data_IF_847125924799
#
_entry.id   IF_847125924799
#
_cell.length_a   1.000
_cell.length_b   1.000
_cell.length_c   1.000
_cell.angle_alpha   90.00
_cell.angle_beta   90.00
_cell.angle_gamma   90.00
#
_symmetry.space_group_name_H-M   'P 1'
#
loop_
_entity.id
_entity.type
_entity.pdbx_description
1 polymer ?
#
# COMPACT_ATOMS: atom_id res chain seq x y z
N UNK A 1 40.30 6.07 51.82
CA UNK A 1 40.32 4.81 50.76
C UNK A 1 39.11 5.37 49.14
N UNK A 2 40.07 6.03 48.25
CA UNK A 2 39.19 6.32 46.83
C UNK A 2 39.34 5.10 46.04
N UNK A 3 37.76 4.19 46.23
CA UNK A 3 37.83 2.99 45.22
C UNK A 3 37.21 3.64 43.84
N UNK A 4 38.65 3.21 42.89
CA UNK A 4 38.90 3.64 41.59
C UNK A 4 37.95 3.03 41.14
N UNK A 5 36.62 3.42 40.68
CA UNK A 5 35.55 2.78 39.32
C UNK A 5 36.28 2.26 38.09
N UNK A 6 36.40 1.13 37.31
CA UNK A 6 37.15 1.00 36.27
C UNK A 6 35.54 0.79 35.38
N UNK A 7 34.83 2.34 35.09
CA UNK A 7 34.40 2.04 33.71
C UNK A 7 35.07 0.90 32.41
N UNK A 8 34.82 -0.52 32.16
CA UNK A 8 34.98 -1.65 30.94
C UNK A 8 34.27 -0.71 30.05
N UNK A 9 34.80 -0.19 29.48
CA UNK A 9 34.36 0.34 27.72
C UNK A 9 33.77 -1.28 27.07
N UNK A 10 32.43 -1.69 27.21
CA UNK A 10 31.93 -2.87 26.27
C UNK A 10 32.29 -2.17 24.88
N UNK A 11 33.33 -2.60 24.26
CA UNK A 11 33.23 -2.77 22.82
C UNK A 11 32.64 -3.40 22.19
N UNK A 12 31.24 -3.05 21.76
CA UNK A 12 29.85 -3.59 21.09
C UNK A 12 30.58 -3.61 19.95
N UNK A 13 31.64 -4.97 19.62
CA UNK A 13 31.57 -5.46 18.35
C UNK A 13 30.16 -5.25 17.18
N UNK A 14 30.46 -3.85 16.60
CA UNK A 14 29.40 -3.59 15.62
C UNK A 14 29.52 -4.54 14.80
N UNK A 15 28.43 -5.68 14.58
CA UNK A 15 28.21 -6.82 13.44
C UNK A 15 28.36 -6.15 12.32
N UNK A 16 28.99 -6.39 11.26
CA UNK A 16 28.65 -5.77 10.10
C UNK A 16 27.14 -6.39 9.78
N UNK A 17 27.14 -5.13 9.49
CA UNK A 17 25.27 -4.62 8.76
C UNK A 17 25.28 -6.12 7.65
N UNK A 18 24.86 -6.65 7.61
CA UNK A 18 24.32 -7.00 6.21
C UNK A 18 23.58 -6.64 5.49
N UNK A 19 24.07 -6.78 3.86
CA UNK A 19 23.52 -6.52 3.29
C UNK A 19 22.00 -6.81 2.93
N UNK A 20 20.67 -5.69 3.03
CA UNK A 20 19.42 -6.10 3.06
C UNK A 20 19.04 -5.24 1.53
N UNK A 21 17.65 -6.31 1.19
CA UNK A 21 16.77 -5.35 0.15
C UNK A 21 15.87 -4.77 0.63
N UNK A 22 15.17 -3.97 -0.11
CA UNK A 22 13.67 -3.75 0.43
C UNK A 22 12.72 -4.64 0.35
N UNK A 23 11.16 -4.83 0.63
CA UNK A 23 10.23 -5.98 1.06
C UNK A 23 10.02 -6.25 -0.85
N UNK A 24 9.99 -5.81 -1.55
CA UNK A 24 9.18 -6.32 -2.84
C UNK A 24 10.68 -6.93 -3.75
N UNK A 25 11.59 -7.09 -3.53
CA UNK A 25 12.58 -7.98 -3.66
C UNK A 25 12.95 -9.37 -3.26
N UNK A 26 11.94 -10.24 -3.59
CA UNK A 26 11.84 -11.70 -3.05
C UNK A 26 12.25 -12.52 -4.00
N UNK A 27 12.39 -13.73 -3.36
CA UNK A 27 12.01 -14.90 -4.27
C UNK A 27 11.09 -14.80 -5.47
N UNK A 28 11.22 -15.31 -6.45
CA UNK A 28 9.59 -15.11 -7.53
C UNK A 28 9.31 -14.06 -7.81
N UNK A 29 9.59 -12.56 -7.43
CA UNK A 29 9.38 -11.44 -7.72
C UNK A 29 8.85 -11.87 -9.35
N UNK A 30 8.08 -10.12 -9.95
CA UNK A 30 8.01 -9.63 -10.95
C UNK A 30 8.78 -8.18 -11.41
N UNK A 31 9.60 -7.92 -11.92
CA UNK A 31 9.64 -6.50 -12.46
C UNK A 31 9.13 -5.84 -13.49
N UNK A 32 8.70 -5.14 -13.50
CA UNK A 32 8.18 -4.22 -14.52
C UNK A 32 8.91 -4.17 -15.43
N UNK A 33 8.08 -4.32 -17.10
CA UNK A 33 8.89 -4.71 -18.14
C UNK A 33 9.30 -3.08 -19.03
N UNK A 34 9.97 -2.45 -19.94
CA UNK A 34 9.62 -1.24 -20.58
C UNK A 34 9.89 -0.25 -19.60
N UNK A 35 10.31 0.02 -18.55
CA UNK A 35 10.99 0.93 -17.79
C UNK A 35 11.92 0.75 -17.00
N UNK A 36 12.96 1.85 -16.65
CA UNK A 36 13.97 1.08 -15.79
C UNK A 36 13.48 1.09 -14.80
N UNK A 37 14.06 0.37 -13.54
CA UNK A 37 13.85 -0.91 -12.70
C UNK A 37 14.15 0.13 -11.56
N UNK A 38 13.90 0.57 -10.59
CA UNK A 38 14.65 0.91 -9.59
C UNK A 38 15.00 -0.27 -8.54
N UNK A 39 15.90 -0.52 -7.81
CA UNK A 39 16.14 -1.60 -7.16
C UNK A 39 16.98 -0.64 -5.57
N UNK A 40 16.60 -0.84 -4.91
CA UNK A 40 16.91 -0.54 -3.89
C UNK A 40 17.15 -1.12 -2.38
N UNK A 41 17.85 -0.74 -1.15
CA UNK A 41 17.96 -1.35 0.00
C UNK A 41 18.78 -0.79 1.16
N UNK A 42 19.98 -1.08 1.89
CA UNK A 42 20.56 -0.66 3.03
C UNK A 42 21.90 -1.82 2.83
N UNK A 43 22.60 -1.16 3.51
CA UNK A 43 24.30 -1.59 3.54
C UNK A 43 24.93 -0.71 4.66
N UNK A 44 26.27 -1.11 4.96
CA UNK A 44 27.17 -0.86 5.89
C UNK A 44 27.42 1.14 5.01
N UNK A 45 27.51 1.94 5.88
CA UNK A 45 27.88 3.20 5.10
C UNK A 45 29.14 2.67 4.13
N UNK A 46 29.02 3.65 3.19
CA UNK A 46 30.08 3.57 1.71
C UNK A 46 30.40 2.04 1.54
N UNK A 47 29.43 1.15 1.50
CA UNK A 47 29.89 -0.38 0.88
C UNK A 47 29.34 -0.15 -0.64
N UNK A 48 29.95 -1.13 -1.65
CA UNK A 48 29.86 -0.75 -3.23
C UNK A 48 28.56 -1.58 -3.12
N UNK A 49 27.89 -1.57 -3.79
CA UNK A 49 27.01 -2.67 -3.92
C UNK A 49 26.40 -2.86 -5.53
N UNK A 50 26.52 -4.32 -5.86
CA UNK A 50 26.36 -4.40 -7.27
C UNK A 50 24.81 -5.34 -7.17
N UNK A 51 24.32 -5.30 -8.40
CA UNK A 51 22.98 -6.08 -8.92
C UNK A 51 23.49 -6.58 -10.12
N UNK A 52 23.29 -7.89 -10.47
CA UNK A 52 23.36 -8.45 -11.75
C UNK A 52 22.14 -9.41 -11.98
N UNK A 53 21.33 -8.70 -13.28
CA UNK A 53 19.96 -9.33 -13.97
C UNK A 53 20.00 -9.16 -15.23
N UNK A 54 19.51 -10.05 -15.97
CA UNK A 54 19.36 -10.05 -17.57
C UNK A 54 20.71 -9.77 -18.22
N UNK A 55 21.56 -9.80 -17.99
CA UNK A 55 22.24 -9.41 -18.69
C UNK A 55 23.29 -7.86 -18.29
N UNK A 56 22.30 -7.11 -17.57
CA UNK A 56 23.00 -6.01 -16.99
C UNK A 56 23.40 -6.08 -15.76
N UNK A 57 24.80 -5.13 -15.68
CA UNK A 57 25.32 -5.00 -14.33
C UNK A 57 25.62 -3.81 -13.89
N UNK A 58 24.95 -3.36 -12.68
CA UNK A 58 24.78 -1.95 -12.38
C UNK A 58 25.67 -1.75 -10.64
N UNK A 59 25.85 -0.66 -10.47
CA UNK A 59 26.59 -0.15 -9.11
C UNK A 59 25.96 0.69 -8.31
N UNK A 60 26.34 0.71 -7.18
CA UNK A 60 26.09 2.16 -6.27
C UNK A 60 26.41 1.96 -4.94
N UNK A 61 26.79 2.73 -4.30
CA UNK A 61 27.58 3.17 -3.17
C UNK A 61 26.30 3.22 -2.14
N UNK A 62 26.33 2.89 -1.15
CA UNK A 62 25.67 3.05 0.21
C UNK A 62 25.97 4.52 1.08
N UNK A 63 25.48 5.46 0.78
CA UNK A 63 25.66 6.67 1.82
C UNK A 63 25.50 6.38 3.26
N UNK A 64 26.16 7.70 4.08
CA UNK A 64 26.35 7.60 5.43
C UNK A 64 25.16 7.09 6.06
N UNK A 65 24.22 7.13 5.78
CA UNK A 65 22.92 6.48 6.65
C UNK A 65 22.99 4.80 6.34
N UNK A 66 23.76 3.95 5.32
CA UNK A 66 24.08 3.29 4.37
C UNK A 66 22.42 2.66 3.73
N UNK A 67 21.80 3.66 3.42
CA UNK A 67 20.91 3.45 1.77
C UNK A 67 21.93 3.56 0.63
N UNK A 68 21.03 2.30 -0.07
CA UNK A 68 21.34 2.76 -1.99
C UNK A 68 20.47 2.74 -2.53
N UNK A 69 20.78 3.10 -3.65
CA UNK A 69 19.89 2.51 -4.99
C UNK A 69 20.77 3.19 -6.09
N UNK A 70 20.04 1.77 -7.17
CA UNK A 70 20.12 1.96 -8.88
C UNK A 70 18.75 1.52 -9.17
N UNK A 71 19.69 1.66 -10.69
CA UNK A 71 18.44 1.60 -11.51
C UNK A 71 18.98 0.62 -12.54
N UNK A 72 18.02 -0.50 -13.33
CA UNK A 72 18.97 -1.26 -14.42
C UNK A 72 17.25 -0.34 -15.41
N UNK A 73 18.21 -0.46 -16.70
CA UNK A 73 17.78 -0.32 -17.98
C UNK A 73 16.39 -0.56 -17.95
N UNK A 74 15.55 -0.45 -18.80
CA UNK A 74 13.88 -0.98 -19.39
C UNK A 74 14.52 -2.72 -19.59
N UNK A 75 13.67 -3.63 -19.25
CA UNK A 75 13.83 -4.91 -19.64
C UNK A 75 12.85 -5.35 -20.35
N UNK A 76 13.29 -6.25 -21.27
CA UNK A 76 11.80 -6.71 -22.26
C UNK A 76 10.92 -7.87 -21.47
N UNK A 77 9.88 -8.05 -21.17
CA UNK A 77 9.15 -9.32 -20.97
C UNK A 77 9.51 -10.61 -21.51
N UNK A 78 9.78 -11.44 -20.27
CA UNK A 78 10.01 -12.57 -20.19
C UNK A 78 9.25 -13.92 -19.51
N UNK A 79 9.18 -14.88 -19.72
CA UNK A 79 8.48 -16.12 -19.73
C UNK A 79 9.60 -16.80 -18.59
N UNK A 80 10.71 -16.85 -18.88
CA UNK A 80 11.98 -17.35 -18.38
C UNK A 80 12.50 -16.76 -17.22
N UNK A 81 12.16 -18.09 -15.90
CA UNK A 81 13.10 -17.66 -14.67
C UNK A 81 14.60 -17.88 -15.11
N UNK A 82 14.71 -16.07 -14.07
CA UNK A 82 16.33 -15.86 -13.75
C UNK A 82 16.39 -15.62 -12.57
N UNK A 83 17.88 -15.75 -12.16
CA UNK A 83 18.03 -15.41 -10.62
C UNK A 83 19.04 -13.94 -11.13
N UNK A 84 17.85 -13.24 -9.99
CA UNK A 84 18.58 -11.88 -9.39
C UNK A 84 19.52 -11.83 -8.47
N UNK A 85 20.73 -11.39 -8.95
CA UNK A 85 21.80 -11.56 -7.75
C UNK A 85 22.26 -9.71 -7.18
N UNK A 86 22.32 -9.83 -6.09
CA UNK A 86 22.61 -8.91 -5.16
C UNK A 86 24.05 -9.17 -4.51
N UNK A 87 25.29 -8.28 -4.62
CA UNK A 87 26.73 -8.33 -3.91
C UNK A 87 26.68 -7.05 -3.59
N UNK A 88 27.71 -7.41 -2.54
CA UNK A 88 28.83 -6.06 -2.45
C UNK A 88 29.75 -6.24 -1.97
N UNK A 89 30.88 -5.37 -2.25
CA UNK A 89 32.33 -4.91 -2.07
C UNK A 89 33.19 -6.02 -0.60
N UNK A 90 32.03 -6.34 0.36
CA UNK A 90 32.47 -7.29 1.69
C UNK A 90 32.23 -8.50 1.44
N UNK A 91 32.01 -9.34 0.14
CA UNK A 91 31.69 -10.85 0.17
C UNK A 91 30.19 -10.83 0.44
N UNK A 92 29.08 -10.39 0.56
CA UNK A 92 28.24 -11.11 0.64
C UNK A 92 27.47 -10.81 -0.84
N UNK A 93 26.24 -11.58 -0.74
CA UNK A 93 25.77 -12.15 -1.47
C UNK A 93 23.65 -12.91 -1.54
N UNK A 94 23.42 -11.80 -2.56
CA UNK A 94 21.48 -12.58 -2.55
C UNK A 94 21.65 -12.75 -3.56
N UNK A 95 21.02 -14.24 -4.04
CA UNK A 95 20.63 -15.02 -5.09
C UNK A 95 18.94 -14.68 -4.75
N UNK A 96 18.13 -14.13 -6.18
CA UNK A 96 16.62 -14.10 -5.43
C UNK A 96 16.01 -15.02 -7.02
N UNK A 97 15.68 -16.13 -6.85
CA UNK A 97 15.45 -16.86 -7.56
C UNK A 97 14.34 -16.84 -8.02
N UNK A 98 13.88 -17.35 -9.38
CA UNK A 98 12.55 -17.20 -10.17
C UNK A 98 11.86 -16.37 -10.57
N UNK A 99 13.08 -15.65 -10.60
CA UNK A 99 12.23 -13.51 -11.15
C UNK A 99 12.05 -13.60 -12.92
N UNK A 100 10.88 -12.97 -12.67
CA UNK A 100 10.45 -13.26 -14.35
C UNK A 100 10.37 -11.30 -14.61
N UNK A 101 10.32 -11.29 -16.00
CA UNK A 101 9.46 -9.72 -16.59
C UNK A 101 8.67 -9.62 -17.40
N UNK A 102 7.60 -8.85 -16.47
CA UNK A 102 6.12 -8.43 -17.24
C UNK A 102 5.52 -6.99 -16.71
N UNK A 103 4.28 -7.26 -16.39
CA UNK A 103 3.48 -6.21 -15.85
C UNK A 103 2.95 -6.23 -14.75
N UNK A 104 3.71 -4.92 -13.49
CA UNK A 104 3.23 -4.94 -12.17
C UNK A 104 2.54 -3.77 -12.08
N UNK A 105 1.09 -4.24 -11.08
CA UNK A 105 0.39 -3.59 -11.21
C UNK A 105 0.03 -3.14 -9.38
N UNK A 106 -0.27 -2.08 -9.01
CA UNK A 106 -0.22 -1.74 -7.85
C UNK A 106 -1.55 -1.45 -7.34
N UNK A 107 -2.09 -2.37 -6.29
CA UNK A 107 -3.35 -3.28 -5.86
C UNK A 107 -3.75 -2.61 -4.57
N UNK A 108 -4.97 -1.52 -4.53
CA UNK A 108 -5.01 -1.07 -2.95
C UNK A 108 -6.22 -0.82 -3.01
N UNK A 109 -6.79 -0.51 -1.61
CA UNK A 109 -8.23 -0.50 -1.13
C UNK A 109 -8.82 -0.97 0.03
N UNK A 110 -9.99 -1.37 0.47
CA UNK A 110 -10.62 -1.64 1.61
C UNK A 110 -10.71 -3.23 1.30
N UNK A 111 -11.96 -3.41 2.31
CA UNK A 111 -12.11 -4.81 2.45
C UNK A 111 -12.42 -6.02 0.79
N UNK A 112 -13.30 -5.03 -0.17
CA UNK A 112 -13.49 -6.00 -1.13
C UNK A 112 -12.38 -6.08 -1.95
N UNK A 113 -11.53 -5.34 -1.64
CA UNK A 113 -10.20 -5.41 -2.23
C UNK A 113 -8.90 -6.61 -1.25
N UNK A 114 -9.22 -6.71 -0.64
CA UNK A 114 -8.93 -7.92 0.32
C UNK A 114 -9.33 -8.88 0.03
N UNK A 115 -10.92 -9.01 0.24
CA UNK A 115 -11.36 -10.26 0.07
C UNK A 115 -10.47 -11.54 -1.70
N UNK A 116 -10.52 -12.75 -0.51
CA UNK A 116 -9.54 -13.84 -1.40
C UNK A 116 -10.86 -14.15 -2.45
N UNK A 117 -9.34 -15.07 -3.25
CA UNK A 117 -10.45 -15.45 -4.32
C UNK A 117 -10.85 -17.37 -3.84
N UNK A 118 -10.80 -17.59 -3.17
CA UNK A 118 -11.14 -19.14 -2.86
C UNK A 118 -12.52 -18.32 -1.99
N UNK A 119 -13.07 -17.62 -1.31
CA UNK A 119 -14.09 -16.92 -0.97
C UNK A 119 -15.25 -16.18 -1.88
N UNK A 120 -15.07 -16.13 -3.17
CA UNK A 120 -15.70 -15.74 -4.16
C UNK A 120 -16.17 -16.11 -4.79
N UNK A 121 -16.66 -15.33 -6.24
CA UNK A 121 -16.95 -16.25 -7.44
C UNK A 121 -16.11 -16.23 -8.12
N UNK A 122 -14.69 -15.85 -7.78
CA UNK A 122 -13.21 -16.61 -8.26
C UNK A 122 -12.50 -17.76 -8.06
N UNK A 123 -13.39 -18.22 -6.99
CA UNK A 123 -13.51 -19.58 -6.71
C UNK A 123 -12.80 -21.12 -7.82
N UNK A 124 -13.33 -20.72 -8.61
CA UNK A 124 -12.76 -21.63 -9.57
C UNK A 124 -12.33 -21.49 -10.25
N UNK A 125 -11.99 -20.23 -11.03
CA UNK A 125 -11.07 -19.74 -11.70
C UNK A 125 -9.39 -19.57 -10.38
N UNK A 126 -9.57 -19.74 -9.44
CA UNK A 126 -8.00 -19.83 -8.84
C UNK A 126 -7.85 -21.08 -8.57
N UNK A 127 -8.83 -22.44 -8.78
CA UNK A 127 -9.05 -23.39 -8.31
C UNK A 127 -8.00 -24.37 -9.61
N UNK A 128 -8.33 -23.61 -10.73
CA UNK A 128 -8.24 -24.15 -12.03
C UNK A 128 -6.81 -23.83 -12.41
N UNK A 129 -6.68 -22.55 -12.20
CA UNK A 129 -5.59 -21.57 -12.31
C UNK A 129 -4.14 -22.73 -11.01
N UNK A 130 -4.80 -22.98 -10.14
CA UNK A 130 -3.76 -23.81 -9.41
C UNK A 130 -3.31 -25.15 -9.79
N UNK A 131 -4.16 -26.22 -10.04
CA UNK A 131 -3.72 -27.28 -11.23
C UNK A 131 -3.62 -27.17 -12.39
N UNK A 132 -3.53 -25.81 -13.15
CA UNK A 132 -2.72 -26.16 -14.37
C UNK A 132 -1.23 -26.70 -14.29
N UNK A 133 -1.38 -27.83 -15.45
CA UNK A 133 0.06 -28.53 -15.79
C UNK A 133 0.72 -27.13 -15.95
N UNK A 134 0.22 -26.40 -16.71
CA UNK A 134 1.32 -25.51 -17.01
C UNK A 134 1.38 -24.28 -16.06
N UNK A 135 2.41 -23.68 -15.46
CA UNK A 135 2.44 -22.33 -14.18
C UNK A 135 1.83 -21.40 -15.32
N UNK A 136 0.88 -20.65 -14.79
CA UNK A 136 0.45 -19.22 -15.58
C UNK A 136 1.02 -18.45 -14.69
N UNK A 137 2.55 -17.44 -15.25
CA UNK A 137 3.12 -16.80 -15.10
C UNK A 137 1.99 -14.92 -14.14
N UNK A 138 1.35 -15.45 -13.07
CA UNK A 138 0.45 -14.50 -12.16
C UNK A 138 0.97 -14.65 -11.03
N UNK A 139 1.43 -13.41 -10.43
CA UNK A 139 2.01 -13.69 -8.77
C UNK A 139 1.52 -11.90 -8.24
N UNK A 140 1.48 -12.68 -6.75
CA UNK A 140 0.67 -11.71 -6.18
C UNK A 140 2.24 -11.33 -4.78
N UNK A 141 2.50 -10.12 -4.06
CA UNK A 141 3.34 -10.20 -3.11
C UNK A 141 2.12 -9.41 -2.67
N UNK A 142 1.68 -9.66 -1.32
CA UNK A 142 1.31 -8.55 0.22
C UNK A 142 1.57 -7.92 0.58
N UNK A 143 1.83 -6.91 1.36
CA UNK A 143 2.58 -5.85 2.44
C UNK A 143 1.65 -6.12 3.16
N UNK A 144 2.81 -6.27 4.36
CA UNK A 144 2.17 -6.05 5.92
C UNK A 144 1.43 -4.47 6.28
N UNK A 145 0.56 -5.13 6.79
CA UNK A 145 0.16 -3.35 7.19
C UNK A 145 0.81 -2.98 8.43
N UNK A 146 1.58 -1.67 8.62
CA UNK A 146 1.95 -0.84 9.37
C UNK A 146 1.63 0.27 9.12
N UNK A 147 0.57 0.93 10.39
CA UNK A 147 0.56 2.18 10.58
C UNK A 147 1.76 3.19 11.47
N UNK A 148 1.69 4.26 10.45
CA UNK A 148 3.20 5.10 10.94
C UNK A 148 2.50 6.52 10.81
N UNK A 149 2.84 7.91 11.96
CA UNK A 149 2.60 9.18 11.78
C UNK A 149 3.44 9.67 10.38
N UNK A 150 5.18 8.68 10.46
CA UNK A 150 5.55 9.27 9.53
C UNK A 150 5.98 7.90 8.25
N UNK A 151 6.41 8.43 6.70
CA UNK A 151 7.20 7.83 5.64
C UNK A 151 8.19 6.73 6.53
N UNK A 152 8.11 5.32 6.01
CA UNK A 152 8.57 4.25 6.92
C UNK A 152 9.77 3.95 5.97
N UNK A 153 10.93 3.48 5.84
CA UNK A 153 11.84 3.08 4.83
C UNK A 153 11.76 1.45 4.90
N UNK A 154 11.13 0.81 5.40
CA UNK A 154 11.03 -0.53 5.13
C UNK A 154 9.64 -0.90 5.60
N UNK A 155 9.31 -1.71 4.88
CA UNK A 155 8.07 -2.71 4.69
C UNK A 155 8.67 -4.27 4.91
N UNK A 156 7.63 -5.13 5.26
CA UNK A 156 7.58 -6.79 5.53
C UNK A 156 6.50 -7.15 4.39
N UNK A 157 6.78 -8.42 4.08
CA UNK A 157 5.35 -9.53 3.70
C UNK A 157 5.92 -10.52 4.64
N UNK A 158 4.77 -11.19 4.91
CA UNK A 158 5.05 -12.13 5.53
C UNK A 158 5.55 -13.53 4.55
N UNK A 159 5.03 -13.81 3.01
CA UNK A 159 5.37 -14.98 2.62
C UNK A 159 6.30 -14.46 0.92
N UNK A 160 6.40 -13.43 0.62
CA UNK A 160 6.99 -13.08 -0.50
C UNK A 160 6.07 -12.98 -1.59
N UNK A 161 6.96 -13.42 -2.77
CA UNK A 161 5.82 -13.19 -4.34
C UNK A 161 5.22 -14.65 -4.36
N UNK A 162 4.01 -15.06 -4.07
CA UNK A 162 3.42 -15.89 -4.10
C UNK A 162 2.80 -16.41 -5.60
N UNK A 163 3.19 -17.41 -5.81
CA UNK A 163 2.50 -18.65 -7.37
C UNK A 163 1.19 -18.71 -7.24
N UNK A 164 0.72 -18.62 -8.61
CA UNK A 164 -0.90 -19.18 -8.71
C UNK A 164 -1.24 -20.80 -8.21
N UNK A 165 -0.46 -21.71 -7.80
CA UNK A 165 -0.75 -22.47 -7.01
C UNK A 165 -1.25 -21.83 -5.37
N UNK A 166 -1.03 -21.15 -5.14
CA UNK A 166 -2.10 -20.34 -3.76
C UNK A 166 -2.99 -19.80 -4.35
N UNK A 167 -3.36 -19.32 -5.43
CA UNK A 167 -4.43 -18.45 -5.94
C UNK A 167 -5.72 -17.93 -5.25
N UNK A 168 -6.06 -19.25 -4.44
CA UNK A 168 -7.06 -18.99 -3.71
C UNK A 168 -6.84 -18.12 -2.32
N UNK A 169 -5.84 -18.37 -1.98
CA UNK A 169 -5.35 -16.37 -1.16
C UNK A 169 -5.09 -15.14 -1.90
N UNK A 170 -5.18 -15.36 -2.98
CA UNK A 170 -4.78 -13.81 -3.66
C UNK A 170 -6.18 -13.09 -3.14
N UNK A 171 -5.85 -11.93 -3.74
CA UNK A 171 -6.80 -10.64 -3.71
C UNK A 171 -7.76 -11.53 -4.98
N UNK A 172 -9.38 -11.77 -4.90
CA UNK A 172 -9.88 -12.15 -5.80
C UNK A 172 -9.86 -10.91 -7.00
N UNK A 173 -10.08 -9.12 -6.96
CA UNK A 173 -9.93 -8.50 -7.61
C UNK A 173 -8.83 -8.44 -8.21
N UNK A 174 -7.31 -8.63 -7.70
CA UNK A 174 -6.47 -8.80 -8.55
C UNK A 174 -6.23 -9.88 -9.57
N UNK A 175 -6.60 -11.04 -8.81
CA UNK A 175 -6.02 -12.37 -9.23
C UNK A 175 -7.10 -12.25 -10.97
N UNK A 176 -8.48 -11.82 -10.84
CA UNK A 176 -8.99 -12.13 -12.08
C UNK A 176 -9.04 -10.73 -12.92
N UNK A 177 -8.16 -9.56 -12.53
CA UNK A 177 -7.29 -8.94 -13.40
C UNK A 177 -6.23 -8.96 -13.80
N UNK A 178 -5.21 -9.61 -13.52
CA UNK A 178 -4.09 -10.23 -13.65
C UNK A 178 -4.44 -11.46 -14.68
N UNK A 179 -5.76 -12.27 -14.47
CA UNK A 179 -5.40 -12.93 -15.48
C UNK A 179 -6.34 -12.75 -16.88
N UNK A 180 -7.32 -11.95 -16.72
CA UNK A 180 -7.33 -11.07 -17.99
C UNK A 180 -6.25 -10.31 -18.68
N UNK A 181 -5.41 -9.28 -18.13
CA UNK A 181 -4.25 -9.15 -18.31
C UNK A 181 -3.18 -10.35 -19.41
N UNK A 182 -3.09 -11.39 -18.61
CA UNK A 182 -2.12 -12.34 -19.18
C UNK A 182 -2.86 -12.98 -20.13
N UNK A 183 -4.01 -13.14 -20.42
CA UNK A 183 -4.77 -13.77 -21.25
C UNK A 183 -4.47 -12.92 -22.96
N UNK A 184 -4.55 -11.71 -22.80
CA UNK A 184 -4.23 -10.63 -23.92
C UNK A 184 -2.54 -10.72 -23.99
N UNK A 185 -2.13 -10.65 -23.20
CA UNK A 185 -0.78 -10.23 -23.22
C UNK A 185 0.40 -10.77 -23.21
N UNK A 186 0.20 -12.07 -23.22
CA UNK A 186 0.59 -13.06 -22.85
C UNK A 186 2.61 -12.99 -22.20
N UNK A 187 2.23 -12.07 -20.88
CA UNK A 187 3.51 -11.99 -20.55
C UNK A 187 3.19 -11.85 -19.01
N UNK A 188 3.89 -12.30 -18.13
CA UNK A 188 4.40 -12.21 -16.49
C UNK A 188 2.94 -10.87 -16.13
N UNK A 189 2.14 -11.32 -15.37
CA UNK A 189 1.59 -10.44 -14.30
C UNK A 189 1.98 -10.26 -13.30
N UNK A 190 2.65 -9.29 -12.13
CA UNK A 190 2.58 -9.09 -11.15
C UNK A 190 1.99 -7.82 -10.31
N UNK A 191 1.14 -8.51 -8.70
CA UNK A 191 0.41 -7.75 -8.33
C UNK A 191 1.31 -7.03 -6.83
N UNK A 192 1.34 -6.15 -6.77
CA UNK A 192 1.66 -5.75 -5.81
C UNK A 192 0.47 -5.21 -4.50
N UNK A 193 0.09 -6.03 -3.83
CA UNK A 193 -1.04 -5.41 -2.58
C UNK A 193 -1.02 -4.82 -1.35
N UNK A 194 -1.53 -3.63 -1.47
CA UNK A 194 -1.45 -3.02 -0.08
C UNK A 194 -2.53 -2.47 0.33
N UNK A 195 -3.43 -3.16 0.82
CA UNK A 195 -5.20 -3.26 0.96
C UNK A 195 -5.66 -3.02 2.64
N UNK A 196 -6.43 -2.50 3.02
CA UNK A 196 -6.42 -2.87 4.41
C UNK A 196 -8.13 -2.78 4.93
N UNK A 197 -9.14 -3.69 5.11
CA UNK A 197 -10.11 -4.00 5.52
C UNK A 197 -10.63 -2.55 6.36
N UNK A 198 -12.04 -1.90 6.13
CA UNK A 198 -12.32 -1.20 7.21
C UNK A 198 -11.65 -0.07 6.90
N UNK A 199 -11.26 0.81 5.62
CA UNK A 199 -10.17 2.12 5.74
C UNK A 199 -10.44 2.81 5.46
N UNK A 200 -10.64 3.93 5.32
CA UNK A 200 -11.35 5.38 4.76
C UNK A 200 -9.59 5.68 3.97
N UNK A 201 -10.08 6.48 2.80
CA UNK A 201 -9.52 6.93 1.66
C UNK A 201 -7.65 7.54 2.43
N UNK A 202 -8.51 8.64 3.13
CA UNK A 202 -7.51 9.21 4.15
C UNK A 202 -5.72 9.08 4.12
N UNK A 203 -6.56 7.41 4.74
CA UNK A 203 -5.09 6.95 5.59
C UNK A 203 -4.33 5.98 4.24
N UNK A 204 -4.79 6.08 3.06
CA UNK A 204 -3.69 5.58 1.97
C UNK A 204 -3.03 6.61 1.32
N UNK A 205 -3.72 8.13 1.86
CA UNK A 205 -3.04 9.14 0.69
C UNK A 205 -1.76 9.84 1.66
N UNK A 206 -1.07 10.53 0.75
CA UNK A 206 0.48 10.94 1.16
C UNK A 206 0.31 12.44 1.97
N UNK A 207 0.81 12.61 2.75
CA UNK A 207 0.66 13.85 3.61
C UNK A 207 0.86 15.23 3.11
N UNK A 208 1.28 15.37 1.74
CA UNK A 208 2.23 16.21 1.13
C UNK A 208 0.51 16.69 0.24
N UNK A 209 0.24 15.78 -0.13
CA UNK A 209 -1.05 15.81 -0.92
C UNK A 209 -2.19 16.32 -0.31
N UNK A 210 -2.64 15.51 0.81
CA UNK A 210 -3.78 16.25 1.77
C UNK A 210 -3.28 17.57 2.26
N UNK A 211 -2.04 17.85 2.26
CA UNK A 211 -1.82 19.32 3.11
C UNK A 211 -1.96 20.50 1.99
N UNK A 212 -1.97 20.26 0.83
CA UNK A 212 -1.82 20.85 -0.48
C UNK A 212 -3.00 21.62 -0.90
N UNK A 213 -3.78 20.41 -0.58
CA UNK A 213 -5.66 20.48 -1.02
C UNK A 213 -6.05 21.33 -0.17
N UNK A 214 -6.90 22.77 -0.82
CA UNK A 214 -7.89 23.11 -0.73
C UNK A 214 -9.24 23.17 0.22
N UNK A 215 -9.91 21.81 -0.06
CA UNK A 215 -10.74 20.84 0.46
C UNK A 215 -10.37 19.81 1.45
N UNK A 216 -9.48 19.89 2.17
CA UNK A 216 -9.03 19.12 3.13
C UNK A 216 -8.44 19.68 4.32
N UNK A 217 -8.85 20.47 4.79
CA UNK A 217 -8.06 21.37 6.02
C UNK A 217 -8.20 20.62 7.41
N UNK A 218 -9.67 19.70 7.59
CA UNK A 218 -10.11 18.94 8.57
C UNK A 218 -8.63 17.93 8.68
N UNK A 219 -8.55 16.98 7.23
CA UNK A 219 -7.56 16.17 7.74
C UNK A 219 -5.60 16.11 7.57
N UNK A 220 -5.59 17.70 6.82
CA UNK A 220 -4.72 18.43 7.44
C UNK A 220 -4.31 18.98 9.29
N UNK A 221 -5.05 19.35 9.51
CA UNK A 221 -5.19 19.73 11.06
C UNK A 221 -5.12 18.24 11.82
N UNK A 222 -5.81 17.17 11.42
CA UNK A 222 -5.69 16.28 12.52
C UNK A 222 -3.99 15.68 12.15
N UNK A 223 -3.28 15.54 11.02
CA UNK A 223 -2.25 15.25 10.82
C UNK A 223 -1.20 16.18 11.52
N UNK A 224 -0.90 17.70 11.55
CA UNK A 224 -0.71 18.51 12.08
C UNK A 224 -0.64 18.57 13.77
N UNK A 225 -2.18 18.08 14.43
CA UNK A 225 -1.94 18.39 15.86
C UNK A 225 -1.41 16.99 16.48
N UNK A 226 -0.96 16.13 15.53
CA UNK A 226 -0.10 14.69 15.50
C UNK A 226 1.48 14.81 15.88
N UNK A 227 1.55 16.16 15.14
CA UNK A 227 2.94 15.84 14.61
C UNK A 227 3.89 17.06 15.55
N UNK A 228 4.78 16.38 16.52
CA UNK A 228 5.07 17.56 17.04
C UNK A 228 6.60 18.25 16.74
N UNK A 229 6.72 18.16 15.72
CA UNK A 229 7.51 19.37 14.86
C UNK A 229 6.86 20.49 14.09
N UNK A 230 5.77 20.23 14.37
CA UNK A 230 4.98 21.77 14.25
C UNK A 230 4.26 22.54 15.11
N UNK A 231 4.20 23.45 15.06
CA UNK A 231 3.75 24.32 15.99
C UNK A 231 2.06 24.14 17.02
N UNK A 232 1.76 23.44 15.95
CA UNK A 232 0.07 23.25 15.90
C UNK A 232 0.26 21.70 17.03
N UNK A 233 0.81 20.97 16.37
CA UNK A 233 1.26 19.48 17.75
C UNK A 233 2.15 20.08 18.62
N UNK A 234 2.79 20.88 18.62
CA UNK A 234 3.41 21.57 19.95
C UNK A 234 2.17 21.61 21.29
N UNK A 235 1.46 22.78 20.92
CA UNK A 235 0.25 22.76 21.41
C UNK A 235 -0.66 22.15 21.93
N UNK A 236 -0.84 21.01 20.93
CA UNK A 236 -1.74 20.09 20.97
C UNK A 236 -1.25 18.56 22.20
N UNK A 237 0.07 18.60 22.00
CA UNK A 237 0.53 18.02 23.07
C UNK A 237 1.04 18.23 24.14
N UNK A 238 0.94 19.68 24.61
CA UNK A 238 1.23 20.41 25.68
C UNK A 238 -0.49 20.40 26.91
N UNK A 239 -1.44 20.54 25.97
CA UNK A 239 -2.82 20.23 26.25
C UNK A 239 -2.74 18.89 26.67
N UNK A 240 -2.58 18.08 26.14
CA UNK A 240 -2.54 16.79 26.07
C UNK A 240 -1.99 16.15 27.90
N UNK A 241 -0.87 16.79 27.71
CA UNK A 241 -0.37 17.21 28.77
C UNK A 241 -0.44 16.92 29.80
N UNK A 242 -1.11 18.69 29.93
CA UNK A 242 -2.09 18.92 30.68
C UNK A 242 -3.12 18.27 31.51
N UNK A 243 -3.81 17.79 30.59
CA UNK A 243 -5.46 16.92 30.48
C UNK A 243 -4.81 15.86 31.08
N UNK A 244 -4.09 14.56 30.88
CA UNK A 244 -3.46 13.99 31.58
C UNK A 244 -3.07 13.87 32.78
N UNK A 245 -2.11 15.11 33.66
CA UNK A 245 -1.87 15.04 34.81
C UNK A 245 -3.27 15.27 35.45
N UNK A 246 -3.89 15.94 35.20
CA UNK A 246 -5.24 16.69 35.96
C UNK A 246 -6.32 15.04 35.86
N UNK A 247 -6.05 14.69 35.06
CA UNK A 247 -6.88 13.37 34.71
C UNK A 247 -6.54 12.34 36.04
N UNK A 248 -4.70 12.17 36.00
CA UNK A 248 -4.19 11.33 36.85
C UNK A 248 -4.95 11.40 38.39
N UNK A 249 -5.21 12.70 38.60
CA UNK A 249 -5.17 13.10 40.26
C UNK A 249 -6.99 12.66 40.54
N UNK A 250 -7.93 12.88 39.42
CA UNK A 250 -9.14 12.70 39.33
C UNK A 250 -9.36 10.47 39.44
N UNK A 251 -8.55 10.32 38.78
CA UNK A 251 -8.71 8.87 38.59
C UNK A 251 -7.92 8.16 39.96
N UNK A 252 -7.16 8.78 40.80
CA UNK A 252 -6.02 8.62 42.10
C UNK A 252 -7.59 8.54 42.78
N UNK A 253 -8.22 9.45 42.88
CA UNK A 253 -9.08 10.14 43.99
C UNK A 253 -10.59 9.12 43.35
N UNK A 254 -11.05 8.45 42.47
CA UNK A 254 -12.06 7.92 41.99
C UNK A 254 -11.53 6.40 42.54
N UNK A 255 -10.23 5.70 42.32
CA UNK A 255 -10.02 4.28 43.02
C UNK A 255 -10.07 4.94 44.28
N UNK A 256 -9.51 5.60 45.03
CA UNK A 256 -9.75 5.54 46.44
C UNK A 256 -11.00 5.33 47.28
N UNK A 257 -11.69 5.71 46.24
CA UNK A 257 -13.19 6.35 46.83
C UNK A 257 -13.52 4.67 45.97
N UNK A 258 -13.20 3.93 45.83
CA UNK A 258 -14.15 2.80 44.69
C UNK A 258 -14.99 2.72 43.80
N UNK A 259 -14.67 4.17 43.50
CA UNK A 259 -15.24 4.41 42.12
C UNK A 259 -14.55 3.94 40.43
N UNK A 260 -15.58 4.81 39.44
CA UNK A 260 -15.31 4.09 38.20
C UNK A 260 -14.08 5.12 38.14
N UNK A 261 -13.09 5.22 37.47
CA UNK A 261 -11.76 6.49 36.86
C UNK A 261 -12.74 6.99 35.52
N UNK A 262 -12.80 8.57 35.31
CA UNK A 262 -12.69 8.51 33.70
C UNK A 262 -12.28 8.45 32.99
N UNK A 263 -12.94 8.41 31.93
CA UNK A 263 -11.51 7.88 30.20
C UNK A 263 -10.85 8.76 30.16
N UNK A 264 -9.81 8.20 29.69
CA UNK A 264 -8.63 9.27 29.94
C UNK A 264 -8.60 9.90 28.45
N UNK A 265 -7.80 11.02 28.58
CA UNK A 265 -7.63 11.98 27.29
C UNK A 265 -7.22 10.94 26.38
N UNK A 266 -7.61 11.54 25.19
CA UNK A 266 -7.13 11.41 23.82
C UNK A 266 -5.84 11.99 23.14
N UNK A 267 -5.45 11.39 22.62
CA UNK A 267 -3.82 11.89 22.24
C UNK A 267 -4.08 12.76 20.93
N UNK A 268 -3.80 13.65 20.79
CA UNK A 268 -3.50 14.52 19.61
C UNK A 268 -3.85 14.18 18.50
N UNK A 269 -4.90 14.34 17.71
CA UNK A 269 -4.73 14.43 16.22
C UNK A 269 -5.01 12.40 15.94
N UNK A 270 -4.01 12.25 14.86
CA UNK A 270 -4.03 10.86 14.05
C UNK A 270 -3.01 9.79 15.12
N UNK A 271 -2.27 11.04 16.30
CA UNK A 271 -1.45 9.70 16.94
C UNK A 271 -2.15 9.01 18.03
N UNK A 272 -3.11 8.82 18.23
CA UNK A 272 -4.31 7.85 18.88
C UNK A 272 -4.72 6.88 17.99
N UNK A 273 -4.73 7.31 16.50
CA UNK A 273 -5.59 6.25 15.66
C UNK A 273 -4.94 4.72 14.90
N UNK A 274 -4.92 4.13 14.40
CA UNK A 274 -4.60 3.04 13.72
C UNK A 274 -4.69 3.25 12.64
N UNK A 275 -6.00 4.48 11.88
CA UNK A 275 -6.10 4.63 10.24
C UNK A 275 -6.14 5.61 10.23
N UNK A 276 -5.43 6.62 10.46
CA UNK A 276 -5.86 7.97 10.80
C UNK A 276 -5.27 8.74 8.78
N UNK A 277 -5.55 9.52 8.46
CA UNK A 277 -4.83 10.49 7.59
C UNK A 277 -3.66 10.13 7.14
N UNK A 278 -2.85 9.65 6.08
CA UNK A 278 -1.61 9.23 5.89
C UNK A 278 -1.25 8.33 6.48
N UNK A 279 -0.99 7.56 7.48
CA UNK A 279 -0.81 6.54 8.52
C UNK A 279 -0.41 5.18 7.79
N UNK A 280 -1.44 4.87 6.64
CA UNK A 280 -1.32 3.59 5.34
C UNK A 280 -0.32 4.40 4.29
N UNK A 281 -0.48 5.18 4.26
CA UNK A 281 0.51 5.67 3.20
C UNK A 281 1.76 5.46 3.83
N UNK A 282 1.92 6.28 4.67
CA UNK A 282 3.46 6.21 5.65
C UNK A 282 4.31 4.89 5.84
N UNK A 283 3.10 3.67 6.25
CA UNK A 283 3.73 2.41 6.77
C UNK A 283 3.41 1.48 6.03
N UNK A 284 2.75 1.42 4.68
CA UNK A 284 2.72 0.00 3.53
C UNK A 284 2.59 0.53 2.19
N UNK A 285 2.58 2.12 1.83
CA UNK A 285 2.96 2.36 0.73
C UNK A 285 4.33 3.20 0.19
N UNK A 286 4.62 3.97 0.80
CA UNK A 286 5.86 4.66 1.20
C UNK A 286 7.00 3.96 1.02
N UNK A 287 7.15 3.00 1.79
CA UNK A 287 8.26 1.75 1.90
C UNK A 287 8.30 1.00 0.58
N UNK A 288 7.62 1.08 -0.29
CA UNK A 288 7.52 -0.18 -1.52
C UNK A 288 7.99 0.78 -2.79
N UNK A 289 7.92 2.39 -2.57
CA UNK A 289 8.11 3.16 -3.67
C UNK A 289 9.47 3.37 -3.30
N UNK A 290 10.40 3.15 -5.09
CA UNK A 290 9.99 3.65 -6.42
C UNK A 290 9.61 2.20 -7.11
N UNK A 291 9.18 1.43 -6.22
CA UNK A 291 9.02 -0.10 -7.18
C UNK A 291 8.08 0.25 -8.74
N UNK A 292 9.00 -0.43 -9.62
CA UNK A 292 8.53 -0.20 -11.14
C UNK A 292 6.78 -0.98 -10.82
N UNK A 293 6.12 0.41 -11.66
CA UNK A 293 4.79 -0.52 -11.71
C UNK A 293 4.34 0.07 -13.53
N UNK A 294 3.36 -0.28 -13.68
CA UNK A 294 2.82 0.00 -14.86
C UNK A 294 1.45 0.73 -14.47
N UNK A 295 0.77 0.85 -13.80
CA UNK A 295 -0.12 1.95 -12.91
C UNK A 295 -0.98 1.11 -11.30
N UNK A 296 -1.95 1.58 -11.24
CA UNK A 296 -2.92 1.68 -10.33
C UNK A 296 -4.12 0.82 -10.32
N UNK A 297 -4.32 -0.06 -9.54
CA UNK A 297 -6.11 -0.45 -9.68
C UNK A 297 -6.38 -0.16 -7.92
N UNK A 298 -8.06 0.52 -7.97
CA UNK A 298 -8.48 1.08 -6.58
C UNK A 298 -9.71 0.41 -6.60
N UNK A 299 -9.76 0.44 -4.99
CA UNK A 299 -11.41 -0.27 -4.69
C UNK A 299 -11.60 -0.26 -3.74
N UNK A 300 -12.64 1.00 -2.87
CA UNK A 300 -12.72 1.96 -1.79
C UNK A 300 -13.99 2.48 -1.75
N UNK A 301 -14.33 3.09 -0.91
CA UNK A 301 -15.01 4.16 -0.77
C UNK A 301 -16.32 3.94 0.54
N UNK A 302 -16.63 2.68 0.96
CA UNK A 302 -17.67 2.34 2.00
C UNK A 302 -16.87 2.57 3.51
N UNK A 303 -16.34 2.98 4.14
CA UNK A 303 -15.99 3.77 4.60
C UNK A 303 -15.81 5.18 4.96
N UNK A 304 -16.09 5.53 4.08
CA UNK A 304 -16.32 6.79 3.49
C UNK A 304 -17.06 7.63 3.14
N UNK A 305 -18.77 6.52 3.53
CA UNK A 305 -19.85 6.76 2.78
C UNK A 305 -20.92 7.92 3.17
N UNK A 306 -20.49 8.78 4.83
CA UNK A 306 -21.10 10.10 4.70
C UNK A 306 -20.04 11.08 4.53
N UNK A 307 -19.29 11.13 3.98
CA UNK A 307 -18.33 12.02 3.36
C UNK A 307 -18.52 12.69 2.62
N UNK A 308 -20.02 12.63 1.77
CA UNK A 308 -20.41 13.36 0.43
C UNK A 308 -19.24 14.10 -0.22
N UNK A 309 -19.56 15.43 -0.52
CA UNK A 309 -18.66 15.83 -1.44
C UNK A 309 -17.20 15.88 -1.07
N UNK A 310 -17.01 15.89 -0.01
CA UNK A 310 -15.41 15.79 0.65
C UNK A 310 -14.66 14.04 0.06
N UNK A 311 -15.13 13.68 -0.19
CA UNK A 311 -14.65 12.62 -1.00
C UNK A 311 -13.97 12.58 -2.85
N UNK A 312 -14.90 13.39 -3.17
CA UNK A 312 -13.40 13.46 -4.14
C UNK A 312 -12.59 14.67 -3.90
N UNK A 313 -12.24 15.20 -2.75
CA UNK A 313 -10.81 15.93 -2.69
C UNK A 313 -9.86 14.75 -2.03
N UNK A 314 -10.57 13.96 -1.55
CA UNK A 314 -9.82 13.05 -0.97
C UNK A 314 -9.43 11.76 -1.99
N UNK A 315 -10.35 11.84 -3.64
CA UNK A 315 -9.94 10.97 -4.22
C UNK A 315 -8.57 12.02 -5.24
N UNK A 316 -8.98 13.07 -5.45
CA UNK A 316 -7.91 14.08 -6.41
C UNK A 316 -6.45 13.94 -5.66
N UNK A 317 -6.59 14.08 -4.02
CA UNK A 317 -5.23 14.06 -2.83
C UNK A 317 -4.58 12.74 -3.06
N UNK A 318 -5.76 11.53 -3.30
CA UNK A 318 -4.81 10.10 -3.25
C UNK A 318 -4.60 9.65 -4.36
N UNK A 319 -5.24 9.95 -5.82
CA UNK A 319 -4.05 9.84 -7.03
C UNK A 319 -2.92 11.00 -7.12
N UNK A 320 -3.33 11.96 -7.04
CA UNK A 320 -2.10 12.80 -7.39
C UNK A 320 -0.73 12.85 -6.26
N UNK A 321 -0.93 12.31 -5.28
CA UNK A 321 -0.37 11.77 -4.34
C UNK A 321 0.40 10.67 -4.53
N UNK A 322 0.18 9.63 -5.05
CA UNK A 322 0.26 8.80 -5.83
C UNK A 322 1.54 8.79 -6.67
N UNK A 323 0.91 9.30 -8.20
CA UNK A 323 1.67 9.99 -9.01
C UNK A 323 2.53 10.98 -9.10
N UNK A 324 2.71 11.62 -7.96
CA UNK A 324 3.44 12.53 -7.26
C UNK A 324 4.71 11.84 -6.34
N UNK A 325 4.72 10.85 -5.47
CA UNK A 325 5.29 9.54 -4.96
C UNK A 325 6.30 8.94 -5.46
N UNK A 326 5.20 8.50 -6.82
CA UNK A 326 5.79 7.41 -7.70
C UNK A 326 7.26 8.37 -8.94
N UNK A 327 6.72 9.38 -8.87
CA UNK A 327 7.27 10.43 -10.09
C UNK A 327 6.94 9.65 -11.32
N UNK A 328 5.54 9.61 -11.17
CA UNK A 328 4.68 9.29 -12.89
C UNK A 328 3.64 10.07 -12.65
N UNK A 329 3.30 11.55 -13.34
CA UNK A 329 2.65 12.00 -13.50
C UNK A 329 0.74 11.52 -14.01
N UNK A 330 1.42 10.75 -15.28
CA UNK A 330 0.88 9.77 -16.23
C UNK A 330 0.16 8.61 -15.36
N UNK A 331 0.21 7.81 -14.53
CA UNK A 331 0.20 7.13 -14.00
C UNK A 331 -1.32 6.20 -13.92
N UNK A 332 -1.30 5.74 -14.75
CA UNK A 332 -2.81 4.94 -15.08
C UNK A 332 -3.62 4.67 -13.89
N UNK A 333 -4.90 5.15 -13.73
CA UNK A 333 -5.79 4.85 -12.30
C UNK A 333 -6.96 4.21 -12.49
N UNK A 334 -7.10 2.75 -12.11
CA UNK A 334 -7.93 2.36 -12.91
C UNK A 334 -9.27 2.07 -11.27
N UNK A 335 -10.38 2.17 -10.93
CA UNK A 335 -11.14 2.09 -9.84
C UNK A 335 -12.37 1.59 -9.93
N UNK A 336 -12.76 0.51 -9.18
CA UNK A 336 -14.40 0.55 -8.90
C UNK A 336 -15.21 1.52 -8.32
N UNK A 337 -16.42 1.98 -9.46
CA UNK A 337 -17.36 2.86 -8.01
C UNK A 337 -17.94 2.00 -7.28
N UNK A 338 -18.70 2.66 -6.47
CA UNK A 338 -19.11 2.01 -4.71
C UNK A 338 -20.56 0.93 -6.06
N UNK A 339 -20.66 -0.40 -4.75
CA UNK A 339 -21.56 -1.29 -5.00
C UNK A 339 -23.17 -0.40 -4.25
N UNK A 340 -23.87 -1.26 -4.98
CA UNK A 340 -25.07 -0.82 -4.32
C UNK A 340 -25.44 -1.39 -2.94
N UNK A 341 -26.11 -0.61 -1.90
CA UNK A 341 -25.86 -1.08 0.02
C UNK A 341 -26.56 -0.17 0.01
N UNK A 342 -27.11 -0.46 1.40
CA UNK A 342 -28.24 0.25 1.87
C UNK A 342 -29.73 0.82 1.72
N UNK A 343 -30.28 1.06 3.03
CA UNK A 343 -31.61 0.95 3.25
C UNK A 343 -32.10 1.45 1.94
N UNK A 344 -33.64 1.10 1.70
CA UNK A 344 -34.45 2.32 0.64
C UNK A 344 -34.45 3.38 1.18
N UNK A 345 -34.35 3.74 2.65
CA UNK A 345 -34.63 4.96 3.31
C UNK A 345 -34.01 6.41 2.06
N UNK A 346 -34.88 7.25 1.98
CA UNK A 346 -34.07 7.83 1.29
C UNK A 346 -33.41 9.34 1.64
N UNK A 347 -33.21 9.29 3.31
CA UNK A 347 -32.30 9.99 4.17
C UNK A 347 -31.04 9.23 4.03
N UNK A 348 -30.94 7.72 4.09
CA UNK A 348 -29.37 7.19 3.78
C UNK A 348 -29.07 7.13 2.57
N UNK A 349 -28.56 8.24 2.04
CA UNK A 349 -28.17 8.48 0.77
C UNK A 349 -26.44 8.26 0.11
N UNK A 350 -25.85 8.18 1.55
CA UNK A 350 -24.60 8.08 1.72
C UNK A 350 -23.58 6.89 0.71
N UNK A 351 -24.14 6.09 0.36
CA UNK A 351 -23.43 5.02 -0.67
C UNK A 351 -23.52 5.61 -2.41
N UNK A 352 -24.98 6.05 -2.38
CA UNK A 352 -25.30 6.97 -3.29
C UNK A 352 -24.52 8.17 -3.62
N UNK A 353 -23.99 8.77 -2.56
CA UNK A 353 -23.61 10.05 -3.01
C UNK A 353 -21.94 9.87 -3.08
N UNK A 354 -21.71 9.11 -2.49
CA UNK A 354 -20.27 8.50 -3.11
C UNK A 354 -20.06 7.64 -4.52
N UNK A 355 -20.92 7.16 -4.74
CA UNK A 355 -21.07 6.82 -6.43
C UNK A 355 -21.03 8.05 -7.38
N UNK A 356 -21.95 9.16 -6.80
CA UNK A 356 -22.16 9.92 -7.62
C UNK A 356 -20.87 11.01 -7.81
N UNK A 357 -19.88 10.90 -5.95
CA UNK A 357 -18.88 11.87 -6.65
C UNK A 357 -18.00 11.44 -7.23
N UNK A 358 -17.59 9.82 -6.91
CA UNK A 358 -16.83 8.62 -7.72
C UNK A 358 -16.94 8.92 -9.70
N UNK A 359 -18.04 9.78 -9.52
CA UNK A 359 -18.49 9.35 -11.30
C UNK A 359 -18.22 10.71 -11.65
N UNK A 360 -18.08 11.85 -10.54
CA UNK A 360 -17.88 13.10 -11.19
C UNK A 360 -16.34 13.59 -11.60
N UNK A 361 -15.63 12.53 -10.39
CA UNK A 361 -14.63 12.52 -10.19
C UNK A 361 -13.96 12.03 -11.61
N UNK A 362 -14.27 11.03 -12.07
CA UNK A 362 -14.11 10.23 -13.49
C UNK A 362 -14.04 11.30 -14.48
N UNK A 363 -15.98 11.92 -14.51
CA UNK A 363 -16.00 12.55 -15.52
C UNK A 363 -14.64 13.67 -16.22
N UNK A 364 -14.46 14.43 -15.07
CA UNK A 364 -13.02 15.73 -14.35
C UNK A 364 -11.82 14.71 -14.70
N UNK A 365 -11.51 13.87 -14.90
CA UNK A 365 -10.11 13.03 -14.75
C UNK A 365 -9.80 12.00 -15.39
N UNK A 366 -10.77 12.21 -17.05
CA UNK A 366 -10.78 11.09 -18.29
C UNK A 366 -9.59 10.78 -18.45
N UNK A 367 -8.60 11.31 -18.79
CA UNK A 367 -7.28 11.04 -18.84
C UNK A 367 -6.69 10.23 -17.95
N UNK A 368 -6.02 8.74 -18.05
CA UNK A 368 -5.17 8.07 -17.38
C UNK A 368 -6.26 7.82 -16.17
N UNK A 369 -6.97 7.97 -15.96
CA UNK A 369 -8.54 7.20 -15.36
C UNK A 369 -9.48 6.27 -15.92
N UNK A 370 -9.87 5.33 -15.24
CA UNK A 370 -10.86 4.78 -15.68
C UNK A 370 -11.86 4.63 -14.42
N UNK A 371 -13.22 4.09 -14.67
CA UNK A 371 -14.37 3.79 -13.74
C UNK A 371 -14.93 2.62 -14.16
N UNK A 372 -14.60 1.68 -13.37
CA UNK A 372 -15.97 0.59 -13.84
C UNK A 372 -16.96 0.71 -12.28
N UNK A 373 -18.22 0.70 -13.55
CA UNK A 373 -19.65 0.47 -12.69
C UNK A 373 -19.52 -0.76 -12.13
N UNK A 374 -20.23 -1.35 -11.09
CA UNK A 374 -20.54 -2.55 -10.49
C UNK A 374 -21.78 -2.17 -9.95
N UNK A 375 -22.80 -1.64 -9.94
CA UNK A 375 -23.79 -1.60 -9.28
C UNK A 375 -25.29 -2.84 -9.98
N UNK A 376 -24.92 -2.99 -10.75
CA UNK A 376 -25.30 -4.39 -11.47
C UNK A 376 -24.83 -6.10 -10.50
N UNK A 377 -23.91 -5.90 -9.93
CA UNK A 377 -22.95 -6.88 -9.89
C UNK A 377 -23.44 -7.28 -8.29
N UNK A 378 -24.27 -7.06 -7.84
CA UNK A 378 -24.87 -7.15 -6.36
C UNK A 378 -26.20 -7.57 -5.98
N UNK A 379 -26.85 -8.21 -7.11
CA UNK A 379 -28.03 -8.79 -7.08
C UNK A 379 -27.78 -10.26 -6.73
N UNK A 380 -26.86 -10.84 -6.38
CA UNK A 380 -26.25 -12.12 -5.92
C UNK A 380 -26.36 -12.37 -3.84
N UNK A 381 -26.10 -10.98 -3.21
CA UNK A 381 -25.31 -10.97 -2.65
C UNK A 381 -26.35 -9.66 -1.49
N UNK A 382 -27.74 -9.80 -1.78
CA UNK A 382 -28.90 -8.76 -1.05
C UNK A 382 -28.21 -8.54 0.12
N UNK A 383 -28.38 -7.36 0.82
CA UNK A 383 -28.03 -7.22 1.91
C UNK A 383 -26.09 -7.13 2.65
N UNK A 384 -25.14 -7.67 1.39
CA UNK A 384 -24.30 -7.58 1.77
C UNK A 384 -23.10 -6.44 1.19
N UNK A 385 -22.46 -5.91 1.93
CA UNK A 385 -21.39 -4.72 1.30
C UNK A 385 -20.19 -5.44 0.54
N UNK A 386 -19.96 -6.86 1.32
CA UNK A 386 -19.13 -7.57 0.34
C UNK A 386 -19.40 -8.38 -0.93
N UNK A 387 -19.81 -7.91 -1.89
CA UNK A 387 -20.40 -8.58 -3.00
C UNK A 387 -19.44 -9.43 -3.34
N UNK A 388 -20.28 -10.67 -3.33
CA UNK A 388 -19.76 -12.15 -4.09
C UNK A 388 -19.15 -11.94 -5.29
N UNK A 389 -19.69 -11.63 -6.14
CA UNK A 389 -19.01 -11.03 -7.88
C UNK A 389 -18.11 -10.23 -8.14
N UNK A 390 -16.61 -10.85 -7.39
CA UNK A 390 -15.45 -10.15 -8.04
C UNK A 390 -14.97 -10.30 -9.30
N UNK A 391 -15.33 -11.16 -10.14
CA UNK A 391 -15.14 -11.44 -11.48
C UNK A 391 -15.21 -10.75 -12.41
N UNK A 392 -16.36 -10.17 -12.65
CA UNK A 392 -17.20 -9.49 -13.49
C UNK A 392 -16.20 -7.62 -13.57
N UNK A 393 -16.62 -7.31 -12.23
CA UNK A 393 -15.32 -5.81 -12.07
C UNK A 393 -14.24 -5.75 -12.80
N UNK A 394 -13.37 -6.82 -12.65
CA UNK A 394 -12.45 -6.73 -13.30
C UNK A 394 -11.89 -7.13 -14.77
N UNK A 395 -12.61 -7.76 -15.10
CA UNK A 395 -12.57 -8.00 -16.82
C UNK A 395 -12.88 -6.58 -16.97
N UNK A 396 -13.73 -6.12 -16.55
CA UNK A 396 -14.40 -4.62 -17.28
C UNK A 396 -13.20 -3.41 -16.75
N UNK A 397 -12.29 -3.78 -15.44
CA UNK A 397 -11.22 -3.23 -15.13
C UNK A 397 -10.12 -3.28 -16.36
N UNK A 398 -9.48 -4.53 -16.22
CA UNK A 398 -8.80 -4.80 -17.67
C UNK A 398 -8.82 -4.20 -19.02
N UNK A 399 -9.95 -4.01 -19.46
CA UNK A 399 -9.90 -3.96 -20.78
C UNK A 399 -9.46 -2.06 -20.46
N UNK A 400 -10.15 -1.75 -19.24
CA UNK A 400 -9.77 0.10 -19.22
C UNK A 400 -7.93 -0.10 -19.77
N UNK A 401 -7.47 -1.13 -19.07
CA UNK A 401 -5.83 -1.47 -19.13
C UNK A 401 -5.46 -1.32 -20.41
N UNK A 402 -6.10 -2.27 -21.20
CA UNK A 402 -5.87 -3.03 -22.30
C UNK A 402 -5.98 -1.95 -23.72
N UNK A 403 -7.07 -0.99 -23.39
CA UNK A 403 -7.27 -0.31 -24.39
C UNK A 403 -6.72 1.15 -24.00
N UNK A 404 -6.26 1.19 -23.02
CA UNK A 404 -5.29 2.68 -23.02
C UNK A 404 -3.88 2.57 -22.37
N UNK A 405 -3.41 1.25 -21.68
CA UNK A 405 -2.18 1.18 -21.62
C UNK A 405 -1.03 0.40 -22.62
N UNK A 406 -1.91 -0.76 -23.00
CA UNK A 406 -1.42 -1.35 -24.84
C UNK A 406 -2.41 -1.36 -25.62
#
# INVERSE_FOLDING_TARGET
>A
MIRAVFLALACSSVGAKEIQLAAPFTDNMILQRERAVPVWGSDAPGSEVTVEFAGQVKAAKADDKGDWMLRLDPLEASLTERVFRVRNNRGQSHDLKGVLVGEVWFSSGQSNMVWTAGKSMCRDLASDLSRAEKEVPIREININTVSALYPQKKATSEQGWKKVKEAGGFSALSLSFAHELYRELQVPIGILLSAHSNTRIEAFTQRQAIESHPGLSDDKNLIHDADPLTEQGRRAFEQYYADLEAWQEIAGNAAERGGKAPGRPNLPGIAGMWRGPSQFFNGKIAPVIPYAIRGAIWCQGTSNSGDGRVYASRMEALVRGWRDAWGMPEMPFYFTQMQCYGSPDPENVGFADIRQVQHLFFMNNRENVGMVVQSDLNSANPGGIHYFNKLHPRMRMARWALAKDY
#
